data_IF_288427644417
#
_entry.id   IF_288427644417
#
_cell.length_a   1.000
_cell.length_b   1.000
_cell.length_c   1.000
_cell.angle_alpha   90.00
_cell.angle_beta   90.00
_cell.angle_gamma   90.00
#
_symmetry.space_group_name_H-M   'P 1'
#
loop_
_entity.id
_entity.type
_entity.pdbx_description
1 polymer ?
#
# COMPACT_ATOMS: atom_id res chain seq x y z
N UNK A 1 16.63 3.80 5.96
CA UNK A 1 16.04 2.86 5.18
C UNK A 1 16.59 3.82 4.21
N UNK A 2 17.57 2.74 2.88
CA UNK A 2 17.67 4.00 1.84
C UNK A 2 16.26 3.81 1.18
N UNK A 3 15.61 3.35 0.82
CA UNK A 3 14.40 3.71 0.24
C UNK A 3 13.11 4.93 0.68
N UNK A 4 13.06 4.85 1.93
CA UNK A 4 12.47 6.17 3.14
C UNK A 4 13.70 7.33 2.27
N UNK A 5 14.97 7.31 2.27
CA UNK A 5 15.95 8.46 1.82
C UNK A 5 15.78 8.96 0.72
N UNK A 6 14.96 8.15 -0.13
CA UNK A 6 14.91 8.56 -1.78
C UNK A 6 13.79 9.35 -1.63
N UNK A 7 12.80 8.25 -1.40
CA UNK A 7 11.28 9.27 -1.79
C UNK A 7 11.43 11.01 -0.72
N UNK A 8 12.60 10.84 0.31
CA UNK A 8 12.26 12.00 1.69
C UNK A 8 12.98 12.92 0.41
N UNK A 9 14.09 12.40 -0.18
CA UNK A 9 14.86 13.81 -1.68
C UNK A 9 13.55 14.03 -2.37
N UNK A 10 12.89 13.30 -2.82
CA UNK A 10 11.63 13.11 -4.07
C UNK A 10 10.43 14.11 -3.39
N UNK A 11 10.51 14.34 -1.92
CA UNK A 11 9.24 14.75 -1.22
C UNK A 11 7.62 13.86 -1.54
N UNK A 12 7.82 12.56 -1.60
CA UNK A 12 7.06 11.74 -2.10
C UNK A 12 6.42 10.94 -0.97
N UNK A 13 5.34 10.02 -0.97
CA UNK A 13 4.41 9.33 0.14
C UNK A 13 5.52 8.10 -0.24
N UNK A 14 5.80 7.13 0.90
CA UNK A 14 5.80 5.87 0.30
C UNK A 14 4.84 5.13 -0.68
N UNK A 15 5.47 4.07 -1.68
CA UNK A 15 4.66 3.88 -2.87
C UNK A 15 4.11 1.96 -2.18
N UNK A 16 5.23 1.62 -1.10
CA UNK A 16 5.06 0.49 -0.63
C UNK A 16 5.61 0.41 0.74
N UNK A 17 5.08 -0.29 1.69
CA UNK A 17 5.00 -0.29 3.51
C UNK A 17 6.30 -0.99 3.78
N UNK A 18 6.87 -1.36 2.70
CA UNK A 18 8.50 -2.63 3.37
C UNK A 18 9.47 -2.27 2.20
N UNK A 19 8.78 -1.09 1.35
CA UNK A 19 10.08 -0.98 -0.09
C UNK A 19 9.45 0.19 -0.57
N UNK A 20 9.99 1.26 0.42
CA UNK A 20 8.88 2.84 -0.11
C UNK A 20 9.46 3.34 -1.42
N UNK A 21 10.53 2.90 -1.91
CA UNK A 21 10.80 3.46 -3.14
C UNK A 21 11.03 2.49 -4.50
N UNK A 22 10.33 1.24 -4.59
CA UNK A 22 10.20 0.25 -5.55
C UNK A 22 9.40 0.50 -6.63
N UNK A 23 9.11 1.71 -6.84
CA UNK A 23 8.48 2.90 -8.55
C UNK A 23 9.81 3.02 -8.62
N UNK A 24 10.77 3.29 -8.55
CA UNK A 24 12.04 3.43 -8.59
C UNK A 24 13.09 3.20 -9.38
N UNK A 25 13.55 3.42 -11.02
CA UNK A 25 14.97 2.25 -11.33
C UNK A 25 15.77 3.32 -10.43
N UNK A 26 16.81 2.64 -10.74
CA UNK A 26 18.47 2.88 -10.58
C UNK A 26 18.83 4.52 -11.37
N UNK A 27 18.25 4.48 -12.37
CA UNK A 27 18.56 6.07 -13.28
C UNK A 27 17.47 7.09 -12.72
N UNK A 28 16.87 6.99 -12.18
CA UNK A 28 15.37 7.81 -11.53
C UNK A 28 16.71 8.21 -10.25
N UNK A 29 17.06 7.32 -9.55
CA UNK A 29 17.64 7.38 -8.23
C UNK A 29 19.22 8.12 -8.51
N UNK A 30 20.05 7.64 -9.32
CA UNK A 30 20.92 8.37 -9.65
C UNK A 30 20.59 9.63 -9.72
N UNK A 31 20.00 10.03 -10.64
CA UNK A 31 19.34 11.61 -11.24
C UNK A 31 19.23 12.44 -9.64
N UNK A 32 18.44 11.75 -8.68
CA UNK A 32 17.76 12.07 -7.52
C UNK A 32 19.31 12.70 -6.32
N UNK A 33 20.25 11.92 -6.48
CA UNK A 33 21.11 11.65 -5.97
C UNK A 33 22.21 12.69 -6.56
N UNK A 34 22.50 13.13 -7.74
CA UNK A 34 23.42 14.18 -8.23
C UNK A 34 22.72 15.30 -8.01
N UNK A 35 21.21 15.35 -8.17
CA UNK A 35 20.73 16.92 -7.33
C UNK A 35 20.78 16.84 -5.92
N UNK A 36 21.03 16.20 -5.33
CA UNK A 36 20.67 16.39 -3.63
C UNK A 36 22.22 16.45 -3.45
N UNK A 37 23.39 16.11 -3.99
CA UNK A 37 24.46 15.46 -3.37
C UNK A 37 25.10 16.13 -3.96
N UNK A 38 24.99 17.70 -4.29
CA UNK A 38 25.70 18.70 -5.74
C UNK A 38 27.09 18.90 -4.91
N UNK A 39 27.00 19.04 -3.47
CA UNK A 39 28.59 19.16 -2.91
C UNK A 39 29.90 17.95 -3.21
N UNK A 40 29.25 17.01 -3.54
CA UNK A 40 29.93 15.61 -4.18
C UNK A 40 30.67 15.80 -5.63
N UNK A 41 32.07 15.17 -5.97
CA UNK A 41 32.25 15.22 -7.23
C UNK A 41 31.64 15.19 -8.17
N UNK A 42 31.80 15.59 -9.42
CA UNK A 42 30.60 15.20 -10.44
C UNK A 42 31.16 13.83 -11.08
N UNK A 43 32.21 13.39 -11.18
CA UNK A 43 32.74 12.23 -11.60
C UNK A 43 33.17 11.06 -10.56
N UNK A 44 32.34 11.10 -9.73
CA UNK A 44 31.99 9.91 -8.67
C UNK A 44 31.36 8.82 -9.09
N UNK A 45 31.62 7.50 -8.63
CA UNK A 45 31.20 6.59 -9.25
C UNK A 45 29.44 6.71 -9.11
N UNK A 46 28.43 6.09 -9.99
CA UNK A 46 27.22 6.52 -9.77
C UNK A 46 26.98 5.14 -10.45
N UNK A 47 27.22 3.62 -11.05
CA UNK A 47 27.01 2.98 -11.96
C UNK A 47 26.29 1.84 -11.10
N UNK A 48 27.15 1.06 -10.33
CA UNK A 48 26.96 -0.19 -9.18
C UNK A 48 25.77 0.59 -7.92
N UNK A 49 24.92 -0.28 -7.65
CA UNK A 49 24.42 0.17 -6.71
C UNK A 49 24.44 0.44 -5.31
N UNK A 50 25.68 -0.45 -4.97
CA UNK A 50 26.70 -0.62 -4.05
C UNK A 50 27.69 0.99 -3.99
N UNK A 51 27.49 1.25 -4.60
CA UNK A 51 28.44 2.89 -4.88
C UNK A 51 27.48 4.23 -4.55
N UNK A 52 25.94 3.98 -4.94
CA UNK A 52 24.78 4.71 -4.36
C UNK A 52 24.80 4.58 -2.49
N UNK A 53 24.79 3.65 -2.52
CA UNK A 53 24.02 2.98 -1.02
C UNK A 53 25.36 3.40 0.12
N UNK A 54 27.05 3.61 -0.62
CA UNK A 54 27.74 3.94 -0.06
C UNK A 54 27.98 5.64 -0.02
N UNK A 55 27.38 6.00 -1.03
CA UNK A 55 26.84 7.54 -0.78
C UNK A 55 26.19 7.85 -0.05
N UNK A 56 24.68 7.05 0.48
CA UNK A 56 23.65 7.75 0.84
C UNK A 56 24.41 7.28 2.58
N UNK A 57 24.90 6.16 2.78
CA UNK A 57 25.66 5.99 4.25
C UNK A 57 26.55 6.89 4.50
N UNK A 58 27.55 7.75 3.67
CA UNK A 58 28.45 8.71 4.03
C UNK A 58 27.43 9.98 4.24
N UNK A 59 26.86 10.51 3.79
CA UNK A 59 25.54 11.41 3.94
C UNK A 59 24.90 11.60 5.17
N UNK A 60 24.20 9.95 5.37
CA UNK A 60 23.10 9.69 6.95
C UNK A 60 24.26 9.43 7.82
N UNK A 61 25.39 9.26 7.76
CA UNK A 61 26.45 9.12 9.12
C UNK A 61 26.42 9.85 9.67
N UNK A 62 27.03 11.22 9.19
CA UNK A 62 27.09 12.47 9.88
C UNK A 62 25.32 12.88 10.40
N UNK A 63 24.49 13.00 10.04
CA UNK A 63 23.21 13.01 10.63
C UNK A 63 22.74 12.37 11.52
N UNK A 64 23.46 11.03 11.78
CA UNK A 64 23.19 10.18 13.15
C UNK A 64 23.86 10.31 13.94
N UNK A 65 25.16 10.76 13.94
CA UNK A 65 26.52 11.19 14.90
C UNK A 65 25.84 12.09 15.86
N UNK A 66 25.23 13.31 14.74
CA UNK A 66 24.84 14.30 14.99
C UNK A 66 23.99 14.78 16.05
N UNK A 67 22.85 13.57 15.76
CA UNK A 67 21.26 14.04 15.99
C UNK A 67 20.96 13.67 17.77
N UNK A 68 20.49 14.65 18.77
CA UNK A 68 20.33 14.50 19.80
C UNK A 68 19.01 13.23 20.53
N UNK A 69 18.08 13.70 19.50
CA UNK A 69 17.00 12.56 19.81
C UNK A 69 17.13 11.62 18.77
N UNK A 70 16.66 10.65 18.88
CA UNK A 70 16.43 9.46 17.57
C UNK A 70 14.60 9.29 18.17
N UNK A 71 13.89 9.15 16.47
CA UNK A 71 12.68 8.49 16.70
C UNK A 71 12.28 7.02 15.79
N UNK A 72 11.55 6.35 16.76
CA UNK A 72 11.29 5.23 15.92
C UNK A 72 10.07 4.78 16.18
N UNK A 73 9.92 4.03 14.94
CA UNK A 73 8.15 2.84 15.30
C UNK A 73 8.64 2.00 15.87
N UNK A 74 7.73 1.04 16.07
CA UNK A 74 7.95 -0.33 16.72
C UNK A 74 7.22 -1.41 15.71
N UNK A 75 7.84 -2.64 15.49
CA UNK A 75 7.10 -3.58 14.86
C UNK A 75 6.09 -4.18 16.19
N UNK A 76 6.47 -4.51 17.55
CA UNK A 76 5.99 -4.63 18.60
C UNK A 76 6.21 -4.19 19.73
N UNK A 77 5.32 -4.46 20.82
CA UNK A 77 5.60 -3.38 22.25
C UNK A 77 5.55 -4.95 23.28
N UNK A 78 6.46 -5.30 23.78
CA UNK A 78 5.70 -6.57 24.63
C UNK A 78 5.54 -6.41 26.00
N UNK A 79 4.18 -6.58 26.30
CA UNK A 79 3.75 -6.24 27.85
C UNK A 79 4.53 -6.68 28.65
N UNK A 80 4.51 -8.07 28.90
CA UNK A 80 5.67 -8.58 29.84
C UNK A 80 6.68 -7.98 30.31
N UNK A 81 7.21 -7.18 29.63
CA UNK A 81 8.74 -7.01 30.02
C UNK A 81 9.29 -5.27 29.57
N UNK A 82 7.66 -4.64 29.33
CA UNK A 82 8.14 -3.41 28.54
C UNK A 82 9.13 -2.72 27.83
N UNK A 83 9.38 -3.56 26.54
CA UNK A 83 9.98 -3.81 25.49
C UNK A 83 9.78 -3.61 24.23
N UNK A 84 10.20 -2.25 23.54
CA UNK A 84 9.95 -1.99 21.88
C UNK A 84 10.34 -3.29 21.10
N UNK A 85 9.89 -3.57 20.15
CA UNK A 85 10.99 -4.33 18.85
C UNK A 85 10.69 -3.87 17.88
N UNK A 86 11.55 -3.42 17.16
CA UNK A 86 11.80 -2.95 15.69
C UNK A 86 12.34 -3.63 14.81
N UNK A 87 12.36 -3.94 13.39
CA UNK A 87 12.73 -4.88 12.55
C UNK A 87 13.23 -4.21 11.20
N UNK A 88 14.66 -3.98 11.12
CA UNK A 88 14.90 -3.60 9.92
C UNK A 88 15.88 -4.55 9.20
N UNK A 89 15.63 -4.43 8.07
CA UNK A 89 17.33 -4.99 7.08
C UNK A 89 18.57 -3.96 6.30
N UNK A 90 18.81 -2.85 7.23
CA UNK A 90 19.19 -1.76 7.05
C UNK A 90 20.46 -1.05 8.15
N UNK A 91 19.82 -1.96 9.49
CA UNK A 91 20.50 -1.39 10.73
C UNK A 91 20.36 0.03 10.76
N UNK A 92 19.34 0.63 9.86
CA UNK A 92 19.00 2.25 10.72
C UNK A 92 18.14 2.63 11.56
N UNK A 93 17.50 1.48 12.17
CA UNK A 93 17.07 1.36 13.67
C UNK A 93 18.17 1.41 14.69
N UNK A 94 18.72 0.82 14.93
CA UNK A 94 20.09 0.61 16.05
C UNK A 94 20.37 2.03 15.93
N UNK A 95 21.23 2.23 14.97
CA UNK A 95 22.06 3.96 14.73
C UNK A 95 21.10 5.13 15.29
N UNK A 96 19.65 5.26 14.60
CA UNK A 96 18.67 5.83 15.41
C UNK A 96 18.55 5.89 17.03
N UNK A 97 18.39 4.57 17.62
CA UNK A 97 17.98 4.31 18.60
C UNK A 97 19.50 4.38 19.99
N UNK A 98 20.40 4.05 19.47
CA UNK A 98 21.71 4.07 20.24
C UNK A 98 22.55 4.87 20.39
N UNK A 99 22.99 5.75 19.19
CA UNK A 99 23.96 7.01 18.91
C UNK A 99 22.97 7.96 19.70
N UNK A 100 21.71 8.37 20.06
CA UNK A 100 21.24 9.91 20.23
C UNK A 100 20.93 9.49 21.92
N UNK A 101 21.26 10.80 22.40
CA UNK A 101 21.21 10.62 24.00
C UNK A 101 19.49 10.49 24.37
N UNK A 102 18.78 10.98 23.12
CA UNK A 102 17.07 10.53 23.70
C UNK A 102 17.04 9.64 22.75
N UNK A 103 15.63 8.71 23.08
CA UNK A 103 15.82 7.78 22.23
C UNK A 103 13.31 7.76 22.33
N UNK A 104 12.81 7.83 21.36
CA UNK A 104 11.24 7.99 21.47
C UNK A 104 11.07 6.70 20.34
N UNK A 105 10.11 6.16 20.86
CA UNK A 105 9.22 4.72 20.58
C UNK A 105 7.94 5.56 19.99
N UNK A 106 7.44 5.88 18.60
CA UNK A 106 6.28 6.17 18.54
C UNK A 106 5.29 4.87 17.71
N UNK A 107 4.82 4.00 18.74
CA UNK A 107 3.51 2.86 18.23
C UNK A 107 2.15 3.39 18.32
N UNK A 108 1.36 2.71 17.50
CA UNK A 108 0.27 2.41 17.57
C UNK A 108 -0.11 1.17 18.36
N UNK A 109 -1.33 1.82 19.18
CA UNK A 109 -1.44 0.33 19.97
C UNK A 109 -2.36 -0.91 19.90
N UNK A 110 -2.13 -1.28 18.24
CA UNK A 110 -2.14 -2.68 17.85
C UNK A 110 -0.83 -3.37 18.09
N UNK A 111 0.02 -2.51 18.00
CA UNK A 111 1.16 -3.00 18.25
C UNK A 111 1.74 -3.65 19.79
N UNK A 112 0.71 -4.03 20.59
CA UNK A 112 1.30 -4.58 21.76
C UNK A 112 0.90 -6.60 21.75
N UNK A 113 1.98 -6.52 21.94
CA UNK A 113 2.14 -8.25 22.61
C UNK A 113 2.24 -8.61 23.44
N UNK A 114 1.17 -9.96 24.23
CA UNK A 114 1.87 -10.26 25.71
C UNK A 114 3.04 -10.66 26.10
N UNK A 115 3.92 -11.56 25.18
CA UNK A 115 4.55 -12.19 25.47
C UNK A 115 6.07 -12.25 24.69
N UNK A 116 6.90 -12.21 25.00
CA UNK A 116 8.42 -12.59 24.35
C UNK A 116 8.11 -13.98 23.34
N UNK A 117 7.16 -14.69 23.71
CA UNK A 117 7.33 -16.15 22.90
C UNK A 117 6.00 -15.77 21.75
N UNK A 118 4.78 -14.90 22.45
CA UNK A 118 3.91 -14.72 21.46
C UNK A 118 4.75 -13.91 20.27
N UNK A 119 5.70 -13.15 20.72
CA UNK A 119 6.51 -12.11 19.79
C UNK A 119 6.91 -12.46 19.00
N UNK A 120 7.67 -13.63 19.48
CA UNK A 120 9.06 -14.70 18.26
C UNK A 120 8.44 -15.31 17.19
N UNK A 121 6.97 -15.67 17.40
CA UNK A 121 6.07 -16.71 16.82
C UNK A 121 5.60 -15.66 16.06
N UNK A 122 5.57 -14.36 15.85
CA UNK A 122 4.83 -13.72 15.04
C UNK A 122 5.90 -12.97 14.05
N UNK A 123 7.15 -12.63 14.65
CA UNK A 123 8.57 -12.68 13.81
C UNK A 123 8.41 -13.32 13.06
N UNK A 124 8.36 -14.81 12.78
CA UNK A 124 8.57 -15.77 12.14
C UNK A 124 7.71 -15.58 10.80
N UNK A 125 6.47 -15.37 11.27
CA UNK A 125 5.58 -15.11 9.99
C UNK A 125 5.73 -13.73 9.19
N UNK A 126 6.44 -12.93 9.79
CA UNK A 126 6.45 -11.38 9.58
C UNK A 126 7.64 -11.45 8.54
N UNK A 127 8.80 -11.73 8.66
CA UNK A 127 10.03 -12.15 7.51
C UNK A 127 9.79 -13.36 6.37
N UNK A 128 8.87 -14.21 6.80
CA UNK A 128 8.70 -15.04 5.74
C UNK A 128 7.77 -14.61 4.70
N UNK A 129 6.26 -13.78 5.33
CA UNK A 129 5.46 -13.22 4.82
C UNK A 129 5.47 -11.65 3.92
N UNK A 130 6.79 -10.94 4.26
CA UNK A 130 7.05 -9.87 3.93
C UNK A 130 8.31 -9.99 2.69
N UNK A 131 9.60 -10.69 2.99
CA UNK A 131 10.69 -10.84 2.01
C UNK A 131 11.01 -12.55 1.50
N UNK A 132 10.23 -12.86 1.81
CA UNK A 132 10.79 -14.56 1.66
C UNK A 132 11.57 -14.78 3.12
N UNK A 133 12.19 -14.20 3.89
CA UNK A 133 13.45 -14.39 4.85
C UNK A 133 12.79 -15.54 5.71
N UNK A 134 13.93 -16.22 5.87
CA UNK A 134 13.38 -16.93 7.63
C UNK A 134 13.62 -15.96 8.92
N UNK A 135 13.91 -14.73 8.86
CA UNK A 135 14.48 -13.33 9.86
C UNK A 135 14.58 -12.11 9.19
N UNK A 136 14.44 -11.49 9.88
CA UNK A 136 15.20 -10.07 9.42
C UNK A 136 15.97 -9.97 9.34
N UNK A 137 17.61 -9.20 8.89
CA UNK A 137 18.71 -8.59 9.70
C UNK A 137 18.99 -8.38 10.51
N UNK A 138 18.02 -7.64 10.93
CA UNK A 138 18.15 -6.78 12.44
C UNK A 138 16.88 -6.54 13.13
N UNK A 139 16.53 -7.32 14.07
CA UNK A 139 15.82 -7.55 15.01
C UNK A 139 16.39 -6.85 16.60
N UNK A 140 15.71 -5.66 16.99
CA UNK A 140 16.11 -5.37 18.38
C UNK A 140 15.24 -5.04 19.13
N UNK A 141 15.41 -5.28 20.47
CA UNK A 141 14.32 -5.33 21.60
C UNK A 141 15.44 -4.31 22.69
N UNK A 142 14.63 -3.20 22.50
CA UNK A 142 14.93 -1.78 23.65
C UNK A 142 14.12 -1.96 24.71
N UNK A 143 14.33 -2.03 25.71
CA UNK A 143 13.78 -1.95 27.25
C UNK A 143 14.71 -0.92 28.12
N UNK A 144 14.12 -0.17 28.08
CA UNK A 144 14.18 1.19 28.37
C UNK A 144 15.60 2.25 28.24
N UNK A 145 16.07 2.58 28.88
CA UNK A 145 17.67 3.92 28.82
C UNK A 145 18.89 3.18 29.28
N UNK A 146 19.97 3.39 28.85
CA UNK A 146 21.17 2.52 28.71
C UNK A 146 20.90 2.70 30.25
N UNK A 147 21.68 1.34 31.08
CA UNK A 147 22.12 1.23 32.30
C UNK A 147 23.72 1.97 32.92
N UNK A 148 23.85 1.82 34.22
CA UNK A 148 25.51 1.94 34.40
C UNK A 148 26.06 1.12 33.81
N UNK A 149 25.94 -0.08 33.45
CA UNK A 149 26.86 -0.81 33.37
C UNK A 149 27.10 -0.68 31.75
N UNK A 150 26.00 -0.13 30.83
CA UNK A 150 25.92 -0.62 29.52
C UNK A 150 26.84 0.56 28.67
N UNK A 151 28.02 0.29 27.65
CA UNK A 151 28.84 0.59 27.19
C UNK A 151 28.19 1.62 26.65
N UNK A 152 27.47 1.93 26.31
CA UNK A 152 26.43 2.97 25.26
C UNK A 152 24.74 2.98 24.87
N UNK A 153 23.92 3.72 24.84
CA UNK A 153 22.90 4.02 24.26
C UNK A 153 21.90 4.90 24.86
N UNK A 154 20.42 4.96 25.00
CA UNK A 154 19.98 6.38 25.28
C UNK A 154 20.14 6.83 26.82
N UNK A 155 20.01 7.73 27.12
CA UNK A 155 20.00 8.09 28.28
C UNK A 155 18.32 9.01 28.78
N UNK A 156 17.54 8.49 27.82
CA UNK A 156 16.26 8.96 28.24
C UNK A 156 15.87 7.69 27.15
N UNK A 157 14.34 7.58 27.61
CA UNK A 157 13.71 6.58 26.75
C UNK A 157 12.04 6.57 26.86
N UNK A 158 11.80 7.28 25.96
CA UNK A 158 9.84 7.55 25.75
C UNK A 158 9.24 6.65 24.89
N UNK A 159 8.06 6.67 25.32
CA UNK A 159 7.32 5.71 24.48
C UNK A 159 5.79 6.04 24.23
N UNK A 160 5.47 6.95 23.34
CA UNK A 160 4.66 7.29 23.02
C UNK A 160 3.28 6.23 22.12
N UNK A 161 2.03 6.04 22.76
CA UNK A 161 1.17 5.12 22.25
C UNK A 161 0.05 5.67 21.37
N UNK A 162 -0.03 5.60 20.29
CA UNK A 162 -1.01 6.54 19.42
C UNK A 162 -1.78 5.96 19.18
N UNK A 163 -3.27 5.99 19.86
CA UNK A 163 -4.38 5.50 19.04
C UNK A 163 -4.87 5.87 17.86
N UNK A 164 -4.95 7.05 17.53
CA UNK A 164 -5.29 7.85 16.23
C UNK A 164 -6.67 7.20 15.75
N UNK A 165 -7.37 6.77 16.07
CA UNK A 165 -8.75 6.14 15.81
C UNK A 165 -9.38 4.79 16.31
N UNK A 166 -7.75 3.94 16.16
CA UNK A 166 -8.01 2.54 16.30
C UNK A 166 -8.65 2.09 17.04
N UNK A 167 -8.56 2.38 18.32
CA UNK A 167 -9.86 2.08 19.53
C UNK A 167 -11.20 1.61 19.27
N UNK A 168 -11.90 2.73 17.93
CA UNK A 168 -13.17 2.65 18.03
C UNK A 168 -13.35 1.53 16.63
N UNK A 169 -12.36 0.83 16.41
CA UNK A 169 -12.64 -0.85 15.69
C UNK A 169 -12.62 -1.88 16.81
N UNK A 170 -12.34 -1.75 18.49
CA UNK A 170 -12.67 -2.84 18.64
C UNK A 170 -14.21 -2.79 18.84
N UNK A 171 -14.37 -4.37 18.47
CA UNK A 171 -15.77 -4.69 18.75
C UNK A 171 -16.75 -4.15 18.04
N UNK A 172 -16.03 -4.46 17.09
CA UNK A 172 -16.83 -3.74 15.64
C UNK A 172 -16.86 -4.64 14.53
N UNK A 173 -17.06 -4.67 12.91
CA UNK A 173 -16.00 -5.34 12.07
C UNK A 173 -15.18 -5.42 11.46
N UNK A 174 -14.37 -4.46 11.78
CA UNK A 174 -13.04 -3.62 11.56
C UNK A 174 -12.38 -4.45 12.89
N UNK A 175 -12.19 -4.84 13.78
CA UNK A 175 -11.39 -5.43 14.77
C UNK A 175 -10.41 -6.11 14.23
N UNK A 176 -10.51 -7.01 13.29
CA UNK A 176 -9.47 -7.81 12.95
C UNK A 176 -8.07 -7.06 12.25
N UNK A 177 -8.68 -6.07 11.84
CA UNK A 177 -7.74 -5.08 11.19
C UNK A 177 -6.53 -4.64 12.30
N UNK A 178 -6.81 -4.60 13.50
CA UNK A 178 -5.80 -4.36 14.41
C UNK A 178 -4.87 -5.18 14.79
N UNK A 179 -5.14 -6.98 14.09
CA UNK A 179 -4.79 -7.97 14.21
C UNK A 179 -2.85 -7.70 12.96
N UNK A 180 -3.11 -6.32 12.56
CA UNK A 180 -2.20 -6.14 11.31
C UNK A 180 -0.58 -5.90 11.73
N UNK A 181 -0.08 -7.22 11.43
CA UNK A 181 1.80 -7.12 11.56
C UNK A 181 2.52 -6.32 10.90
N UNK A 182 1.82 -5.39 9.39
CA UNK A 182 2.67 -4.65 7.94
C UNK A 182 3.36 -5.37 7.40
N UNK A 183 2.94 -6.60 7.25
CA UNK A 183 4.52 -7.50 6.18
C UNK A 183 4.17 -7.31 5.14
N UNK A 184 2.64 -6.49 4.46
CA UNK A 184 2.84 -6.40 3.00
C UNK A 184 2.35 -7.43 1.83
N UNK A 185 2.51 -8.78 2.74
CA UNK A 185 1.56 -9.54 1.79
C UNK A 185 0.60 -9.84 1.02
N UNK A 186 -0.31 -8.79 1.45
CA UNK A 186 -2.09 -8.42 0.72
C UNK A 186 -1.68 -7.30 -0.51
N UNK A 187 -0.67 -6.94 -0.30
CA UNK A 187 -0.37 -5.99 -1.33
C UNK A 187 0.42 -6.39 -2.47
N UNK A 188 1.14 -7.50 -2.14
CA UNK A 188 2.24 -8.31 -3.26
C UNK A 188 1.23 -8.82 -3.72
N UNK A 189 0.39 -9.64 -3.16
CA UNK A 189 -0.61 -10.51 -3.90
C UNK A 189 -1.92 -10.12 -4.51
N UNK A 190 -2.31 -8.34 -4.60
CA UNK A 190 -3.30 -7.56 -5.19
C UNK A 190 -3.30 -7.39 -6.32
N UNK A 191 -3.76 -7.51 -7.14
CA UNK A 191 -3.62 -7.64 -8.78
C UNK A 191 -3.84 -6.03 -9.27
N UNK A 192 -5.14 -5.29 -8.19
CA UNK A 192 -5.23 -4.32 -8.40
C UNK A 192 -3.63 -3.33 -8.19
N UNK A 193 -3.37 -3.23 -6.88
CA UNK A 193 -1.88 -2.47 -6.54
C UNK A 193 -0.75 -3.18 -7.71
N UNK A 194 -0.73 -4.17 -8.16
CA UNK A 194 0.61 -4.57 -9.06
C UNK A 194 0.07 -3.51 -10.32
N UNK A 195 -0.84 -2.99 -10.36
CA UNK A 195 -1.40 -2.62 -11.72
C UNK A 195 -1.34 -1.01 -11.96
N UNK A 196 -1.53 -0.66 -10.95
CA UNK A 196 -1.36 0.90 -10.64
C UNK A 196 -0.62 1.44 -9.50
N UNK A 197 -0.18 0.33 -8.66
CA UNK A 197 1.35 1.31 -7.88
C UNK A 197 0.12 1.66 -6.26
N UNK A 198 1.53 1.80 -5.67
CA UNK A 198 0.79 2.48 -4.43
C UNK A 198 0.10 3.83 -4.19
N UNK A 199 0.89 4.75 -4.95
CA UNK A 199 0.87 6.11 -4.92
C UNK A 199 -0.77 6.65 -5.59
N UNK A 200 -1.28 5.44 -6.17
CA UNK A 200 -2.92 5.93 -7.24
C UNK A 200 -3.64 5.60 -5.69
N UNK A 201 -3.52 5.00 -4.67
CA UNK A 201 -4.45 5.38 -3.09
C UNK A 201 -4.43 6.39 -2.63
N UNK A 202 -3.57 7.11 -3.13
CA UNK A 202 -3.73 8.71 -2.38
C UNK A 202 -3.55 8.75 -0.68
N UNK A 203 -2.74 7.75 0.18
CA UNK A 203 -2.67 7.78 1.15
C UNK A 203 -1.37 6.82 1.08
N UNK A 204 -1.06 7.07 2.81
CA UNK A 204 0.80 6.48 3.64
C UNK A 204 0.39 4.94 3.71
N UNK A 205 -0.93 4.48 3.80
CA UNK A 205 -1.51 3.31 3.92
C UNK A 205 -1.96 2.84 2.49
N UNK A 206 -1.11 2.05 1.55
CA UNK A 206 -1.51 1.77 0.00
C UNK A 206 -2.16 0.47 -0.19
N UNK A 207 -2.71 0.03 -0.93
CA UNK A 207 -3.09 -1.91 -1.18
C UNK A 207 -4.24 -1.92 -0.06
N UNK A 208 -4.68 -3.30 -0.23
CA UNK A 208 -5.69 -3.90 0.66
C UNK A 208 -5.96 -3.10 1.98
N UNK A 209 -4.71 -3.50 2.53
CA UNK A 209 -5.14 -3.20 3.87
C UNK A 209 -5.18 -1.69 4.25
N UNK A 210 -4.74 -0.57 3.63
CA UNK A 210 -4.59 0.77 3.31
C UNK A 210 -6.37 1.19 2.74
N UNK A 211 -6.94 0.51 2.13
CA UNK A 211 -8.85 0.39 1.69
C UNK A 211 -9.53 -0.06 2.69
N UNK A 212 -8.69 -0.62 4.22
CA UNK A 212 -9.22 -0.88 4.99
C UNK A 212 -9.33 0.25 6.25
N UNK A 213 -8.36 0.42 6.46
CA UNK A 213 -7.29 0.90 8.07
C UNK A 213 -7.81 2.65 7.24
N UNK A 214 -7.39 2.90 6.18
CA UNK A 214 -7.56 4.47 5.93
C UNK A 214 -8.74 5.23 5.99
N UNK A 215 -10.43 4.50 5.58
CA UNK A 215 -11.07 5.13 5.88
C UNK A 215 -12.30 5.33 7.73
N UNK A 216 -11.27 4.64 8.36
CA UNK A 216 -11.08 4.82 9.99
C UNK A 216 -10.66 5.83 10.49
N UNK A 217 -9.37 5.63 9.52
CA UNK A 217 -8.66 7.21 10.50
C UNK A 217 -9.12 8.81 9.85
N UNK A 218 -9.44 8.71 8.28
CA UNK A 218 -9.67 9.59 7.96
C UNK A 218 -11.18 10.03 7.89
N UNK A 219 -12.05 9.25 7.89
CA UNK A 219 -13.11 9.01 7.60
C UNK A 219 -13.68 8.08 5.74
N UNK A 220 -14.56 7.72 6.12
CA UNK A 220 -15.28 7.25 4.86
C UNK A 220 -15.53 8.26 3.68
N UNK A 221 -15.87 9.17 4.27
CA UNK A 221 -16.42 10.60 3.01
C UNK A 221 -15.10 10.94 2.30
N UNK A 222 -13.69 10.63 2.85
CA UNK A 222 -12.35 10.76 2.14
C UNK A 222 -11.96 10.16 1.21
N UNK A 223 -11.80 8.40 2.15
CA UNK A 223 -11.46 7.20 1.89
C UNK A 223 -12.21 6.33 1.13
N UNK A 224 -13.98 6.61 0.70
CA UNK A 224 -14.70 5.64 0.70
C UNK A 224 -14.39 4.73 -0.69
N UNK A 225 -13.46 5.67 -1.53
CA UNK A 225 -13.13 5.20 -3.00
C UNK A 225 -12.65 3.92 -2.88
N UNK A 226 -11.65 3.85 -1.59
CA UNK A 226 -10.42 2.85 -1.55
C UNK A 226 -11.21 1.89 -1.57
N UNK A 227 -11.88 1.39 -0.81
CA UNK A 227 -12.60 -0.43 -0.58
C UNK A 227 -13.38 -0.27 -2.34
N UNK A 228 -13.80 0.89 -2.80
CA UNK A 228 -14.32 0.67 -4.44
C UNK A 228 -12.87 0.18 -5.53
N UNK A 229 -12.00 -0.28 -5.13
CA UNK A 229 -10.91 -0.44 -5.98
C UNK A 229 -10.29 -1.72 -5.01
N UNK A 230 -11.09 -2.39 -5.01
CA UNK A 230 -11.10 -3.89 -5.51
C UNK A 230 -11.63 -5.11 -6.37
N UNK A 231 -11.31 -5.66 -6.92
CA UNK A 231 -12.32 -6.89 -7.50
C UNK A 231 -12.41 -7.78 -6.67
N UNK A 232 -12.62 -7.91 -5.06
CA UNK A 232 -12.64 -9.08 -4.53
C UNK A 232 -12.40 -10.23 -4.44
N UNK A 233 -11.59 -10.69 -5.31
CA UNK A 233 -10.81 -11.63 -5.36
C UNK A 233 -10.41 -12.73 -4.33
N UNK A 234 -9.88 -11.91 -3.29
CA UNK A 234 -9.99 -12.69 -1.70
C UNK A 234 -8.70 -12.91 -1.55
N UNK A 235 -7.49 -13.11 -2.42
CA UNK A 235 -6.16 -13.35 -2.25
C UNK A 235 -5.30 -12.66 -0.98
N UNK A 236 -5.68 -11.18 -0.91
CA UNK A 236 -5.02 -10.84 0.25
C UNK A 236 -5.81 -11.54 1.57
N UNK A 237 -6.69 -11.87 1.64
CA UNK A 237 -7.23 -12.78 2.55
C UNK A 237 -6.37 -13.90 2.70
N UNK A 238 -6.52 -14.85 1.54
CA UNK A 238 -6.19 -16.06 1.69
C UNK A 238 -4.50 -15.99 1.82
N UNK A 239 -3.70 -15.30 1.49
CA UNK A 239 -2.31 -15.10 1.99
C UNK A 239 -1.75 -14.13 3.43
N UNK A 240 -2.81 -13.89 3.80
CA UNK A 240 -2.54 -12.99 5.39
C UNK A 240 -2.16 -14.06 6.45
N UNK A 241 -0.97 -13.93 7.33
CA UNK A 241 -0.41 -14.79 7.76
C UNK A 241 -1.56 -14.64 9.22
N UNK A 242 -1.94 -13.55 9.21
CA UNK A 242 -3.02 -13.13 10.90
C UNK A 242 -4.59 -13.39 10.50
N UNK A 243 -4.89 -14.02 9.87
CA UNK A 243 -6.05 -14.60 8.84
C UNK A 243 -7.47 -13.25 8.70
N UNK A 244 -6.46 -11.97 8.39
CA UNK A 244 -8.06 -10.96 8.67
C UNK A 244 -8.43 -11.19 7.36
N UNK A 245 -9.89 -10.75 7.64
CA UNK A 245 -11.03 -10.66 6.47
C UNK A 245 -11.00 -9.80 5.53
N UNK A 246 -10.34 -9.24 5.19
CA UNK A 246 -9.77 -7.66 4.16
C UNK A 246 -10.60 -7.43 3.60
N UNK A 247 -11.31 -8.41 2.32
CA UNK A 247 -12.83 -8.30 1.34
C UNK A 247 -13.86 -8.37 2.42
N UNK A 248 -14.03 -8.61 3.47
CA UNK A 248 -15.29 -8.59 4.13
C UNK A 248 -15.47 -7.29 5.05
N UNK A 249 -14.32 -6.76 5.25
CA UNK A 249 -14.03 -5.21 5.81
C UNK A 249 -14.28 -4.54 5.16
N UNK A 250 -13.74 -4.72 3.60
CA UNK A 250 -14.23 -3.79 2.63
C UNK A 250 -15.12 -3.30 1.74
N UNK A 251 -16.05 -4.78 2.02
CA UNK A 251 -17.76 -4.72 1.53
C UNK A 251 -18.14 -3.85 2.78
N UNK A 252 -18.02 -3.70 3.91
CA UNK A 252 -18.74 -2.89 5.14
C UNK A 252 -18.57 -1.34 4.76
N UNK A 253 -17.34 -1.04 4.08
CA UNK A 253 -17.30 0.32 4.06
C UNK A 253 -18.08 0.60 2.73
N UNK A 254 -18.34 -0.13 2.03
CA UNK A 254 -18.78 -0.02 0.59
C UNK A 254 -20.35 0.31 1.31
N UNK A 255 -21.11 -0.81 2.21
CA UNK A 255 -22.21 -0.66 2.79
C UNK A 255 -22.30 0.89 3.23
N UNK A 256 -21.25 0.99 4.16
CA UNK A 256 -21.36 2.30 5.25
C UNK A 256 -21.07 3.86 3.84
N UNK A 257 -20.33 3.56 2.61
CA UNK A 257 -20.13 4.79 1.84
C UNK A 257 -21.78 4.93 1.13
N UNK A 258 -22.54 3.51 0.71
CA UNK A 258 -23.90 3.35 0.28
C UNK A 258 -24.98 4.57 1.43
N UNK A 259 -24.81 3.95 2.36
CA UNK A 259 -25.43 4.20 3.33
C UNK A 259 -25.73 5.39 3.65
N UNK A 260 -24.45 6.22 3.89
CA UNK A 260 -24.20 7.85 3.96
C UNK A 260 -24.50 8.53 2.86
N UNK A 261 -24.78 7.88 1.60
CA UNK A 261 -25.02 8.67 0.15
C UNK A 261 -23.92 9.18 -0.26
N UNK A 262 -22.69 8.72 -0.39
CA UNK A 262 -21.44 9.62 -0.82
C UNK A 262 -20.57 8.86 -2.24
N UNK A 263 -21.28 7.74 -2.33
CA UNK A 263 -21.20 7.69 -3.73
C UNK A 263 -21.89 8.20 -4.77
N UNK A 264 -21.18 9.02 -5.97
CA UNK A 264 -21.67 10.24 -6.77
C UNK A 264 -23.11 9.63 -7.31
N UNK A 265 -24.14 10.01 -7.86
CA UNK A 265 -25.23 9.89 -7.89
C UNK A 265 -25.38 9.47 -9.70
N UNK A 266 -24.64 9.73 -10.23
CA UNK A 266 -24.42 9.13 -11.52
C UNK A 266 -24.37 7.76 -11.62
N UNK A 267 -23.30 6.95 -10.43
CA UNK A 267 -23.02 5.76 -10.50
C UNK A 267 -24.19 4.93 -10.34
N UNK A 268 -25.00 5.35 -9.60
CA UNK A 268 -26.15 4.48 -8.78
C UNK A 268 -26.98 4.49 -10.00
N UNK A 269 -27.75 5.86 -10.45
CA UNK A 269 -28.39 5.81 -11.45
C UNK A 269 -27.81 5.00 -12.85
N UNK A 270 -26.83 5.29 -13.18
CA UNK A 270 -26.26 4.38 -14.77
C UNK A 270 -26.30 2.93 -14.06
N UNK A 271 -26.23 2.57 -13.40
CA UNK A 271 -26.34 1.25 -12.25
C UNK A 271 -27.68 0.57 -12.31
N UNK A 272 -28.26 1.60 -12.51
CA UNK A 272 -29.97 1.19 -12.36
C UNK A 272 -30.26 1.27 -13.72
N UNK A 273 -29.86 1.76 -14.31
CA UNK A 273 -30.46 1.59 -16.17
C UNK A 273 -30.14 0.75 -16.77
N UNK A 274 -28.72 0.66 -16.39
CA UNK A 274 -28.00 -0.65 -17.30
C UNK A 274 -28.46 -1.60 -16.44
N UNK A 275 -29.23 -2.25 -15.14
CA UNK A 275 -30.14 -3.10 -14.46
C UNK A 275 -31.52 -3.12 -15.27
N UNK A 276 -31.99 -2.72 -15.23
CA UNK A 276 -33.33 -2.20 -16.40
C UNK A 276 -33.00 -3.29 -17.89
N UNK A 277 -32.17 -2.19 -18.29
CA UNK A 277 -31.67 -3.31 -19.34
C UNK A 277 -31.44 -4.78 -19.62
N UNK A 278 -30.41 -4.86 -18.97
CA UNK A 278 -29.75 -6.72 -18.24
C UNK A 278 -31.22 -7.15 -18.39
N UNK A 279 -32.35 -6.98 -17.06
CA UNK A 279 -32.93 -8.12 -17.08
C UNK A 279 -34.16 -7.71 -18.30
N UNK A 280 -33.79 -7.26 -19.18
CA UNK A 280 -34.58 -7.52 -20.86
C UNK A 280 -33.61 -8.03 -21.99
N UNK A 281 -33.34 -9.23 -21.86
CA UNK A 281 -32.15 -9.93 -22.59
C UNK A 281 -32.24 -9.69 -24.17
N UNK A 282 -33.86 -9.00 -25.06
CA UNK A 282 -33.93 -9.00 -26.36
C UNK A 282 -33.79 -7.37 -26.15
N UNK A 283 -33.81 -6.77 -25.36
CA UNK A 283 -33.48 -5.13 -25.78
C UNK A 283 -31.98 -4.90 -25.40
N UNK A 284 -31.35 -5.71 -24.40
CA UNK A 284 -30.02 -5.49 -24.14
C UNK A 284 -29.32 -5.70 -25.22
N UNK A 285 -29.52 -7.41 -25.98
CA UNK A 285 -28.89 -7.33 -27.14
C UNK A 285 -28.50 -6.69 -28.22
N UNK A 286 -30.04 -5.82 -28.31
CA UNK A 286 -30.20 -5.27 -29.13
C UNK A 286 -29.80 -3.64 -29.18
N UNK A 287 -29.69 -2.77 -28.33
CA UNK A 287 -28.95 -1.62 -27.79
C UNK A 287 -27.66 -2.37 -28.01
N UNK A 288 -27.09 -3.20 -27.46
CA UNK A 288 -25.57 -3.40 -27.34
C UNK A 288 -24.96 -3.65 -28.77
N UNK A 289 -25.88 -4.52 -30.07
CA UNK A 289 -25.43 -4.83 -31.11
C UNK A 289 -24.82 -3.17 -31.74
N UNK A 290 -26.52 -2.32 -31.66
CA UNK A 290 -26.51 -0.84 -32.13
C UNK A 290 -25.12 -0.22 -31.63
N UNK A 291 -24.70 -0.05 -30.12
CA UNK A 291 -23.70 0.46 -29.83
C UNK A 291 -22.40 -0.07 -30.18
N UNK A 292 -22.00 -1.44 -30.33
CA UNK A 292 -21.13 -1.63 -30.87
C UNK A 292 -21.13 -1.19 -32.08
N UNK A 293 -22.02 -1.19 -33.65
CA UNK A 293 -21.39 -1.00 -34.23
C UNK A 293 -21.44 0.52 -34.43
N UNK A 294 -22.32 0.99 -34.11
CA UNK A 294 -22.00 2.64 -34.17
C UNK A 294 -20.63 3.24 -33.39
N UNK A 295 -20.08 2.44 -32.63
CA UNK A 295 -18.63 2.66 -32.24
C UNK A 295 -17.88 2.16 -33.56
N UNK A 296 -17.66 1.26 -33.42
CA UNK A 296 -17.46 0.71 -35.22
C UNK A 296 -17.25 1.24 -36.05
N UNK A 297 -18.46 1.67 -36.45
CA UNK A 297 -18.38 3.14 -37.67
C UNK A 297 -17.90 4.40 -37.14
N UNK A 298 -17.94 4.97 -36.10
CA UNK A 298 -17.11 6.01 -35.74
C UNK A 298 -15.58 5.93 -35.48
N UNK A 299 -15.68 4.65 -35.03
CA UNK A 299 -13.77 4.88 -35.05
C UNK A 299 -12.79 4.42 -36.44
N UNK A 300 -14.31 4.41 -37.29
CA UNK A 300 -13.48 4.74 -38.67
C UNK A 300 -11.90 3.54 -38.31
N UNK A 301 -10.92 4.34 -39.58
CA UNK A 301 -10.12 2.88 -40.05
C UNK A 301 -8.80 3.61 -38.75
N UNK A 302 -9.44 4.43 -37.77
CA UNK A 302 -8.19 4.49 -36.98
C UNK A 302 -8.36 3.06 -35.70
N UNK A 303 -9.13 2.42 -35.74
CA UNK A 303 -9.20 0.76 -34.55
C UNK A 303 -9.93 1.67 -33.46
N UNK A 304 -9.65 2.85 -32.53
CA UNK A 304 -9.21 3.24 -31.39
C UNK A 304 -10.45 4.84 -31.68
N UNK A 305 -10.60 5.03 -30.15
CA UNK A 305 -10.71 6.68 -29.66
C UNK A 305 -10.07 7.37 -28.35
N UNK A 306 -9.13 8.47 -29.38
CA UNK A 306 -8.51 9.49 -27.50
C UNK A 306 -9.38 10.42 -27.39
N UNK A 307 -10.71 9.99 -27.53
CA UNK A 307 -11.64 10.92 -26.93
C UNK A 307 -13.24 10.16 -27.09
N UNK A 308 -13.94 10.32 -26.17
CA UNK A 308 -15.42 9.63 -26.38
C UNK A 308 -15.91 9.94 -25.70
N UNK A 309 -16.89 10.91 -25.67
CA UNK A 309 -18.14 11.66 -25.08
C UNK A 309 -18.79 10.48 -23.93
N UNK A 310 -18.87 10.96 -22.88
CA UNK A 310 -19.27 10.27 -21.86
C UNK A 310 -18.47 8.81 -20.98
N UNK A 311 -16.88 9.08 -21.98
CA UNK A 311 -15.96 8.16 -21.45
C UNK A 311 -14.57 9.36 -21.28
N UNK A 312 -14.92 10.58 -20.65
CA UNK A 312 -13.73 11.31 -20.92
C UNK A 312 -12.46 10.98 -19.65
N UNK A 313 -12.95 10.65 -18.66
CA UNK A 313 -12.11 9.92 -17.31
C UNK A 313 -11.15 9.09 -17.96
N UNK A 314 -11.83 8.00 -18.65
CA UNK A 314 -10.78 6.50 -19.71
C UNK A 314 -9.87 7.34 -20.33
N UNK A 315 -10.59 8.03 -21.30
CA UNK A 315 -10.07 8.59 -22.68
C UNK A 315 -8.86 9.82 -22.20
N UNK A 316 -9.08 10.17 -20.68
CA UNK A 316 -7.80 11.24 -20.51
C UNK A 316 -6.66 10.86 -20.39
N UNK A 317 -6.33 8.99 -19.91
CA UNK A 317 -5.33 8.29 -19.53
C UNK A 317 -4.94 7.22 -20.85
N UNK A 318 -6.26 6.62 -21.72
CA UNK A 318 -6.13 5.05 -22.26
C UNK A 318 -7.06 5.70 -23.54
N UNK A 319 -6.37 4.86 -24.41
CA UNK A 319 -7.24 4.98 -25.39
C UNK A 319 -8.17 3.83 -25.20
N UNK A 320 -9.63 4.08 -25.75
CA UNK A 320 -10.42 3.27 -25.62
C UNK A 320 -10.47 2.32 -27.12
N UNK A 321 -10.38 0.88 -27.23
CA UNK A 321 -10.15 0.44 -28.48
C UNK A 321 -11.81 -0.01 -29.25
N UNK A 322 -11.76 -0.03 -30.30
CA UNK A 322 -12.78 -0.21 -31.15
C UNK A 322 -13.43 -1.35 -31.28
N UNK A 323 -14.87 -1.72 -31.40
CA UNK A 323 -15.69 -3.05 -30.76
C UNK A 323 -14.72 -3.21 -31.98
N UNK A 324 -14.20 -5.02 -31.91
CA UNK A 324 -13.82 -5.53 -33.23
C UNK A 324 -15.03 -6.91 -33.16
N UNK A 325 -15.63 -7.08 -34.63
CA UNK A 325 -16.38 -8.32 -35.04
C UNK A 325 -17.47 -7.52 -34.48
N UNK A 326 -18.24 -9.19 -34.01
CA UNK A 326 -19.92 -8.93 -33.62
C UNK A 326 -19.47 -9.16 -31.81
N UNK A 327 -20.87 -8.85 -31.19
CA UNK A 327 -21.42 -8.56 -29.84
C UNK A 327 -21.07 -10.58 -29.76
N UNK A 328 -20.59 -10.47 -28.13
CA UNK A 328 -19.96 -11.88 -27.80
C UNK A 328 -21.13 -12.63 -28.09
N UNK A 329 -22.45 -12.54 -28.14
CA UNK A 329 -23.58 -13.57 -28.21
C UNK A 329 -23.81 -13.64 -29.49
N UNK A 330 -23.13 -12.77 -30.51
CA UNK A 330 -23.59 -12.97 -31.72
C UNK A 330 -22.37 -14.10 -32.45
N UNK A 331 -21.27 -13.92 -32.14
CA UNK A 331 -20.06 -14.45 -32.12
C UNK A 331 -20.77 -15.89 -31.55
N UNK A 332 -20.86 -16.11 -30.06
CA UNK A 332 -21.29 -17.35 -29.66
C UNK A 332 -22.21 -17.93 -30.66
N UNK A 333 -23.00 -17.46 -31.26
CA UNK A 333 -24.15 -17.91 -32.06
C UNK A 333 -23.58 -18.68 -33.47
N UNK A 334 -22.76 -17.96 -34.12
CA UNK A 334 -21.74 -18.35 -35.29
C UNK A 334 -21.32 -19.68 -34.75
N UNK A 335 -19.98 -19.74 -33.75
CA UNK A 335 -19.59 -20.76 -33.46
C UNK A 335 -20.47 -22.14 -32.91
N UNK A 336 -21.48 -22.21 -32.23
CA UNK A 336 -22.46 -22.95 -31.98
C UNK A 336 -23.42 -23.45 -33.71
N UNK A 337 -23.64 -22.93 -34.37
CA UNK A 337 -23.96 -22.89 -35.71
C UNK A 337 -23.08 -23.71 -36.70
N UNK A 338 -21.91 -23.46 -36.83
CA UNK A 338 -20.83 -23.94 -37.07
C UNK A 338 -20.61 -25.40 -36.84
N UNK A 339 -20.84 -25.88 -35.63
CA UNK A 339 -20.88 -27.19 -35.07
C UNK A 339 -21.83 -27.96 -35.00
N UNK A 340 -22.89 -27.27 -36.14
CA UNK A 340 -24.15 -28.66 -36.03
C UNK A 340 -24.13 -28.50 -38.00
#
# INVERSE_FOLDING_TARGET
DLGEYIIQLRGEHPSHIIAPAVHLNIDQVREDFRKAHSHLPGNRPMKEPESLLREARGILREKFLAADVGITGANFLVAETGTSVIVTNEGNGDLTQTLPKVHIVLASIEKIVPTLEDMSQILRLLARSATGQEMSVYTTLSTGPRRKSDPDGPEQYHVILLDNGRSTMLGTEFQDMLRCIRCGACMNHCPVYQAVGGHAYGWVYPGPMGAVLTPTLIGVDKAGHLPNASTFCGRCEAVCPMHIPLPKMMRHWREREFERHLAPSEYTSNLKLWAWFAKRPPMYRFAARLAATSLRLLARRRGRFSTLPMAGAWTKDRDLPAPQGGTFISQWKRQRGSRR
#
